data_IF_863706461986
#
_entry.id   IF_863706461986
#
_cell.length_a   1.000
_cell.length_b   1.000
_cell.length_c   1.000
_cell.angle_alpha   90.00
_cell.angle_beta   90.00
_cell.angle_gamma   90.00
#
_symmetry.space_group_name_H-M   'P 1'
#
loop_
_entity.id
_entity.type
_entity.pdbx_description
1 polymer ?
#
# COMPACT_ATOMS: atom_id res chain seq x y z
N UNK A 1 -3.61 -19.75 20.95
CA UNK A 1 -3.77 -20.14 19.59
C UNK A 1 -2.84 -20.80 19.46
N UNK A 2 -2.85 -21.43 18.94
CA UNK A 2 -1.33 -22.74 18.43
C UNK A 2 -0.86 -22.33 16.92
N UNK A 3 -0.39 -21.14 16.26
CA UNK A 3 -0.33 -20.35 14.88
C UNK A 3 0.44 -21.41 14.18
N UNK A 4 1.26 -22.67 14.74
CA UNK A 4 2.09 -23.82 13.84
C UNK A 4 1.17 -25.04 13.47
N UNK A 5 -0.17 -24.86 13.91
CA UNK A 5 -1.45 -25.87 13.86
C UNK A 5 -2.14 -25.47 12.49
N UNK A 6 -1.48 -25.55 11.11
CA UNK A 6 -2.30 -25.28 10.31
C UNK A 6 -2.94 -26.81 9.12
N UNK A 7 -4.02 -27.04 8.68
CA UNK A 7 -4.56 -27.92 8.44
C UNK A 7 -5.40 -27.65 7.02
N UNK A 8 -5.63 -28.28 5.86
CA UNK A 8 -6.29 -27.98 4.33
C UNK A 8 -7.94 -28.23 4.93
N UNK A 9 -8.41 -28.83 5.75
CA UNK A 9 -9.11 -29.66 6.19
C UNK A 9 -10.06 -28.77 7.75
N UNK A 10 -11.62 -28.84 7.84
CA UNK A 10 -11.66 -28.74 9.10
C UNK A 10 -11.38 -29.57 9.97
N UNK A 11 -11.06 -29.24 11.37
CA UNK A 11 -10.58 -30.46 12.26
C UNK A 11 -10.17 -29.81 13.76
N UNK A 12 -10.21 -30.28 14.40
CA UNK A 12 -9.71 -30.30 16.11
C UNK A 12 -8.32 -30.01 15.93
N UNK A 13 -7.76 -28.95 16.82
CA UNK A 13 -6.11 -28.75 17.00
C UNK A 13 -5.58 -30.16 17.85
N UNK A 14 -4.87 -30.35 17.71
CA UNK A 14 -4.19 -31.63 17.87
C UNK A 14 -3.48 -31.77 19.74
N UNK A 15 -3.32 -29.96 19.64
CA UNK A 15 -2.46 -29.55 20.97
C UNK A 15 -3.70 -29.33 22.25
N UNK A 16 -4.64 -29.44 21.82
CA UNK A 16 -5.72 -28.30 22.76
C UNK A 16 -6.99 -29.37 22.50
N UNK A 17 -7.55 -29.60 21.68
CA UNK A 17 -9.00 -30.22 21.09
C UNK A 17 -10.19 -29.04 20.89
N UNK A 18 -9.85 -27.86 20.82
CA UNK A 18 -10.40 -26.63 20.31
C UNK A 18 -10.56 -26.87 19.01
N UNK A 19 -12.22 -26.65 18.24
CA UNK A 19 -11.92 -26.16 16.73
C UNK A 19 -11.26 -25.57 16.11
N UNK A 20 -10.41 -25.92 14.78
CA UNK A 20 -9.69 -25.15 14.19
C UNK A 20 -10.50 -24.13 13.45
N UNK A 21 -10.10 -22.78 13.29
CA UNK A 21 -10.93 -21.79 12.76
C UNK A 21 -10.30 -21.19 11.67
N UNK A 22 -11.01 -21.48 10.48
CA UNK A 22 -10.80 -20.68 9.16
C UNK A 22 -9.73 -19.50 9.60
N UNK A 23 -8.36 -19.99 8.64
CA UNK A 23 -7.69 -18.69 8.87
C UNK A 23 -8.24 -17.68 7.40
N UNK A 24 -9.27 -16.76 7.49
CA UNK A 24 -9.14 -16.25 6.99
C UNK A 24 -7.88 -15.06 6.25
N UNK A 25 -8.01 -15.76 4.94
CA UNK A 25 -6.82 -15.27 4.07
C UNK A 25 -7.10 -13.56 4.11
N UNK A 26 -6.12 -13.12 4.99
CA UNK A 26 -6.04 -11.32 4.85
C UNK A 26 -5.66 -11.58 3.64
N UNK A 27 -6.45 -11.16 3.37
CA UNK A 27 -6.15 -10.08 1.30
C UNK A 27 -5.71 -9.05 2.10
N UNK A 28 -4.68 -8.88 2.43
CA UNK A 28 -3.50 -8.16 2.38
C UNK A 28 -2.97 -8.21 0.98
N UNK A 29 -3.34 -7.44 -0.05
CA UNK A 29 -3.03 -8.01 -1.65
C UNK A 29 -4.43 -7.90 -2.74
N UNK A 30 -5.44 -6.94 -2.53
CA UNK A 30 -6.00 -7.11 -3.78
C UNK A 30 -5.07 -6.70 -4.45
N UNK A 31 -4.91 -7.10 -5.77
CA UNK A 31 -4.50 -6.28 -6.77
C UNK A 31 -2.99 -5.77 -7.51
N UNK A 32 -1.94 -6.81 -7.81
CA UNK A 32 -0.72 -6.27 -8.15
C UNK A 32 -1.38 -5.31 -9.32
N UNK A 33 -1.86 -3.86 -9.05
CA UNK A 33 -1.65 -2.81 -9.63
C UNK A 33 -0.64 -2.34 -9.16
N UNK A 34 0.71 -2.49 -9.38
CA UNK A 34 1.94 -1.40 -9.41
C UNK A 34 1.62 -0.10 -8.60
N UNK A 35 2.26 0.06 -7.45
CA UNK A 35 2.23 0.79 -5.92
C UNK A 35 2.15 1.72 -6.38
N UNK A 36 2.49 2.84 -7.66
CA UNK A 36 2.54 4.02 -8.38
C UNK A 36 1.57 4.36 -8.77
N UNK A 37 0.85 3.57 -9.56
CA UNK A 37 -0.80 4.06 -10.24
C UNK A 37 -2.09 4.16 -9.64
N UNK A 38 -1.99 3.76 -8.50
CA UNK A 38 -3.47 3.91 -7.78
C UNK A 38 -3.56 5.38 -6.98
N UNK A 39 -2.48 6.04 -6.58
CA UNK A 39 -2.39 7.01 -5.85
C UNK A 39 -2.69 8.35 -6.56
N UNK A 40 -1.36 8.24 -7.90
CA UNK A 40 -1.69 8.71 -9.04
C UNK A 40 -3.00 8.95 -9.78
N UNK A 41 -3.39 8.13 -9.82
CA UNK A 41 -5.11 8.16 -10.66
C UNK A 41 -6.27 8.41 -9.85
N UNK A 42 -6.17 8.13 -8.83
CA UNK A 42 -7.04 9.24 -7.50
C UNK A 42 -7.01 10.52 -7.05
N UNK A 43 -5.55 11.17 -7.44
CA UNK A 43 -5.05 12.78 -7.51
C UNK A 43 -5.29 13.12 -8.80
N UNK A 44 -5.24 12.53 -9.72
CA UNK A 44 -5.91 12.78 -11.12
C UNK A 44 -6.81 12.71 -11.46
N UNK A 45 -7.69 12.13 -11.09
CA UNK A 45 -9.38 12.21 -10.97
C UNK A 45 -10.48 12.93 -10.10
N UNK A 46 -9.24 13.39 -8.30
CA UNK A 46 -9.70 14.50 -8.21
C UNK A 46 -9.76 15.92 -8.44
N UNK A 47 -8.02 16.57 -8.72
CA UNK A 47 -8.30 17.71 -9.57
C UNK A 47 -9.37 18.11 -11.00
N UNK A 48 -9.21 16.78 -11.75
CA UNK A 48 -10.76 17.07 -12.84
C UNK A 48 -12.10 17.27 -12.29
N UNK A 49 -12.41 16.25 -11.50
CA UNK A 49 -13.68 16.41 -10.35
C UNK A 49 -13.74 17.49 -9.93
N UNK A 50 -12.73 18.32 -9.27
CA UNK A 50 -12.83 19.67 -8.61
C UNK A 50 -13.12 20.62 -9.56
N UNK A 51 -12.50 20.20 -10.89
CA UNK A 51 -13.03 21.93 -11.52
C UNK A 51 -13.91 20.80 -12.91
N UNK A 52 -14.92 20.52 -12.74
CA UNK A 52 -16.09 20.38 -12.98
C UNK A 52 -17.13 20.26 -11.99
N UNK A 53 -16.51 20.12 -11.05
CA UNK A 53 -17.50 20.42 -9.69
C UNK A 53 -18.15 22.00 -9.50
N UNK A 54 -16.76 22.32 -9.59
CA UNK A 54 -17.46 24.20 -9.95
C UNK A 54 -18.31 24.31 -10.87
N UNK A 55 -18.29 24.33 -11.80
CA UNK A 55 -19.21 24.81 -12.74
C UNK A 55 -20.54 24.00 -12.56
N UNK A 56 -20.67 22.73 -12.12
CA UNK A 56 -21.95 21.94 -11.65
C UNK A 56 -22.41 22.75 -10.79
N UNK A 57 -21.91 23.19 -9.27
CA UNK A 57 -22.11 24.10 -8.06
C UNK A 57 -22.83 25.47 -8.72
N UNK A 58 -22.10 26.09 -9.50
CA UNK A 58 -22.26 27.43 -10.22
C UNK A 58 -23.62 27.34 -10.87
N UNK A 59 -24.13 26.56 -11.51
CA UNK A 59 -25.60 26.14 -12.56
C UNK A 59 -26.59 25.53 -11.76
N UNK A 60 -26.55 25.07 -10.23
CA UNK A 60 -27.24 24.48 -9.89
C UNK A 60 -28.10 25.07 -9.15
N UNK A 61 -29.47 25.13 -9.10
CA UNK A 61 -30.58 25.70 -8.61
C UNK A 61 -30.83 26.43 -7.12
N UNK A 62 -30.54 25.48 -6.75
CA UNK A 62 -30.20 25.21 -4.99
C UNK A 62 -29.27 26.46 -4.29
N UNK A 63 -28.03 26.03 -5.21
CA UNK A 63 -26.86 27.20 -5.43
C UNK A 63 -26.91 28.09 -5.40
N UNK A 64 -27.98 28.61 -6.53
CA UNK A 64 -28.04 29.78 -7.39
C UNK A 64 -29.31 30.35 -6.36
N UNK A 65 -30.25 29.99 -5.89
CA UNK A 65 -31.12 30.33 -4.61
C UNK A 65 -30.61 30.55 -2.98
N UNK A 66 -29.50 30.01 -2.28
CA UNK A 66 -28.48 29.89 -1.50
C UNK A 66 -27.97 31.20 -1.64
N UNK A 67 -27.25 31.68 -3.05
CA UNK A 67 -25.89 32.83 -3.40
C UNK A 67 -27.10 33.87 -3.87
N UNK A 68 -28.21 33.56 -3.82
CA UNK A 68 -29.40 35.02 -4.10
C UNK A 68 -29.04 35.33 -5.59
N UNK A 69 -28.32 34.85 -6.75
CA UNK A 69 -27.54 34.97 -7.98
C UNK A 69 -28.72 33.68 -9.06
N UNK A 70 -28.81 34.12 -10.39
CA UNK A 70 -30.20 33.52 -10.94
C UNK A 70 -29.76 33.94 -12.48
N UNK A 71 -28.75 32.70 -12.69
CA UNK A 71 -28.24 32.49 -13.63
C UNK A 71 -28.62 31.31 -14.58
N UNK A 72 -29.76 31.66 -15.24
CA UNK A 72 -30.87 30.70 -16.06
C UNK A 72 -30.72 30.77 -17.48
N UNK A 73 -30.64 30.09 -18.22
CA UNK A 73 -30.49 30.14 -19.72
C UNK A 73 -31.57 28.55 -20.31
N UNK A 74 -31.71 28.96 -21.29
CA UNK A 74 -32.34 27.83 -22.30
C UNK A 74 -31.21 26.66 -22.63
N UNK A 75 -31.86 25.61 -22.00
CA UNK A 75 -30.76 24.30 -21.71
C UNK A 75 -29.94 24.35 -20.91
N UNK A 76 -29.47 25.04 -19.41
CA UNK A 76 -29.13 24.92 -18.59
C UNK A 76 -28.85 23.21 -18.15
N UNK A 77 -30.15 22.89 -17.75
CA UNK A 77 -30.38 21.43 -17.31
C UNK A 77 -29.14 20.62 -18.05
N UNK A 78 -29.52 20.73 -19.00
CA UNK A 78 -28.92 19.54 -20.05
C UNK A 78 -27.13 19.34 -20.09
N UNK A 79 -26.73 20.96 -19.89
CA UNK A 79 -25.02 20.99 -19.86
C UNK A 79 -24.84 20.72 -18.46
N UNK A 80 -26.26 20.99 -17.74
CA UNK A 80 -25.61 20.25 -15.66
C UNK A 80 -25.85 18.57 -16.27
N UNK A 81 -26.45 18.05 -16.69
CA UNK A 81 -26.92 16.72 -17.29
C UNK A 81 -25.43 16.23 -17.61
N UNK A 82 -24.40 16.67 -18.29
CA UNK A 82 -23.61 16.59 -19.08
C UNK A 82 -22.34 16.46 -18.34
N UNK A 83 -22.23 17.78 -17.88
CA UNK A 83 -21.22 18.03 -16.76
C UNK A 83 -21.10 17.02 -15.57
N UNK A 84 -21.78 16.49 -15.14
CA UNK A 84 -22.72 15.55 -14.11
C UNK A 84 -22.42 14.26 -14.64
N UNK A 85 -22.81 13.76 -15.66
CA UNK A 85 -22.20 12.59 -16.60
C UNK A 85 -20.81 12.38 -16.56
N UNK A 86 -19.77 13.28 -17.00
CA UNK A 86 -18.64 13.71 -16.79
C UNK A 86 -18.11 12.98 -15.54
N UNK A 87 -18.59 13.86 -14.41
CA UNK A 87 -18.03 13.62 -12.93
C UNK A 87 -18.53 12.09 -12.65
N UNK A 88 -19.68 11.50 -12.77
CA UNK A 88 -20.36 10.51 -12.43
C UNK A 88 -19.88 9.41 -13.31
N UNK A 89 -19.66 9.03 -14.57
CA UNK A 89 -18.46 8.00 -15.36
C UNK A 89 -17.28 7.75 -15.19
N UNK A 90 -16.56 8.83 -14.84
CA UNK A 90 -15.00 9.29 -14.54
C UNK A 90 -14.55 9.09 -13.36
N UNK A 91 -14.96 10.24 -12.30
CA UNK A 91 -14.78 10.53 -11.46
C UNK A 91 -15.61 9.08 -10.12
N UNK A 92 -16.71 8.85 -10.70
CA UNK A 92 -17.51 7.62 -9.69
C UNK A 92 -16.98 6.38 -10.42
N UNK A 93 -16.07 6.23 -11.38
CA UNK A 93 -16.27 5.00 -11.98
C UNK A 93 -15.24 4.12 -10.86
N UNK A 94 -14.41 4.51 -10.05
CA UNK A 94 -13.60 3.65 -9.15
C UNK A 94 -14.78 2.68 -8.00
N UNK A 95 -15.74 3.73 -7.58
CA UNK A 95 -16.59 3.57 -6.88
C UNK A 95 -17.85 2.76 -7.39
N UNK A 96 -18.17 2.99 -8.65
CA UNK A 96 -18.94 1.82 -9.03
C UNK A 96 -18.35 -0.11 -9.43
N UNK A 97 -17.13 0.32 -10.11
CA UNK A 97 -16.40 -0.68 -9.73
C UNK A 97 -16.53 -1.65 -8.66
N UNK A 98 -16.18 -0.95 -8.08
CA UNK A 98 -16.15 -1.65 -6.15
C UNK A 98 -17.15 -2.08 -5.55
N UNK A 99 -18.70 -1.18 -5.70
CA UNK A 99 -19.72 -2.06 -5.74
C UNK A 99 -20.09 -3.20 -6.08
N UNK A 100 -19.60 -3.74 -7.56
CA UNK A 100 -20.11 -4.82 -8.27
C UNK A 100 -18.92 -5.29 -7.74
N UNK A 101 -18.04 -5.09 -7.60
CA UNK A 101 -16.96 -6.34 -7.21
C UNK A 101 -17.17 -6.85 -5.71
N UNK A 102 -17.81 -5.71 -4.98
CA UNK A 102 -18.09 -6.35 -3.04
C UNK A 102 -19.54 -7.03 -3.25
N UNK A 103 -20.77 -6.73 -3.70
CA UNK A 103 -22.00 -7.48 -3.95
C UNK A 103 -21.15 -8.69 -4.42
N UNK A 104 -20.36 -8.92 -5.78
CA UNK A 104 -20.40 -10.36 -6.26
C UNK A 104 -19.79 -11.30 -5.14
N UNK A 105 -18.90 -10.69 -4.18
CA UNK A 105 -18.48 -11.22 -3.33
C UNK A 105 -19.23 -11.32 -2.22
N UNK A 106 -20.69 -10.62 -1.90
CA UNK A 106 -21.61 -10.83 -1.06
C UNK A 106 -21.24 -10.08 0.15
N UNK A 107 -20.11 -9.67 0.01
CA UNK A 107 -19.46 -8.47 1.69
C UNK A 107 -19.43 -7.14 1.26
N UNK A 108 -20.49 -6.30 1.56
CA UNK A 108 -21.01 -4.51 1.41
C UNK A 108 -19.76 -3.83 2.18
N UNK A 109 -19.38 -2.94 1.57
CA UNK A 109 -18.81 -2.22 2.17
C UNK A 109 -18.66 -0.82 1.90
N UNK A 110 -17.58 -0.12 1.78
CA UNK A 110 -18.20 0.99 1.70
C UNK A 110 -17.94 1.59 0.39
N UNK A 111 -17.53 0.93 -0.73
CA UNK A 111 -17.78 1.61 -2.21
C UNK A 111 -19.19 0.99 -2.91
N UNK A 112 -19.62 0.12 -2.25
CA UNK A 112 -21.41 -0.17 -2.43
C UNK A 112 -21.72 0.63 -1.88
N UNK A 113 -21.40 1.29 -0.43
CA UNK A 113 -22.45 2.53 0.29
C UNK A 113 -22.36 3.45 -1.26
N UNK A 114 -21.15 4.13 -1.18
CA UNK A 114 -20.85 5.66 -2.29
C UNK A 114 -21.84 5.18 -3.78
N UNK A 115 -21.28 3.78 -4.39
CA UNK A 115 -21.60 3.27 -5.54
C UNK A 115 -23.22 3.47 -5.88
N UNK A 116 -23.92 2.86 -4.69
CA UNK A 116 -25.25 3.08 -4.57
C UNK A 116 -25.69 4.04 -4.78
N UNK A 117 -25.70 5.03 -3.64
CA UNK A 117 -25.50 6.84 -3.40
C UNK A 117 -25.58 7.59 -4.79
N UNK A 118 -24.27 7.27 -5.63
CA UNK A 118 -24.14 7.99 -6.53
C UNK A 118 -24.74 7.45 -8.16
N UNK A 119 -25.35 6.42 -7.72
CA UNK A 119 -26.10 5.59 -8.77
C UNK A 119 -27.29 5.97 -8.65
N UNK A 120 -27.90 6.20 -7.92
CA UNK A 120 -29.38 6.64 -7.76
C UNK A 120 -29.69 7.83 -7.66
N UNK A 121 -28.86 8.65 -7.03
CA UNK A 121 -28.57 10.38 -7.42
C UNK A 121 -28.76 10.62 -8.96
N UNK A 122 -27.99 10.04 -9.55
CA UNK A 122 -27.50 10.54 -11.19
C UNK A 122 -29.04 10.25 -11.76
N UNK A 123 -29.00 8.91 -11.72
CA UNK A 123 -30.75 7.98 -12.26
C UNK A 123 -31.52 9.23 -12.10
N UNK A 124 -32.02 9.03 -10.83
CA UNK A 124 -33.12 10.20 -10.65
C UNK A 124 -32.77 11.50 -11.53
N UNK A 125 -31.80 11.81 -11.14
CA UNK A 125 -31.24 13.41 -11.81
C UNK A 125 -31.51 13.57 -13.17
N UNK A 126 -30.95 12.55 -13.72
CA UNK A 126 -31.25 12.39 -15.10
C UNK A 126 -32.99 12.42 -15.57
N UNK A 127 -33.50 11.33 -14.54
CA UNK A 127 -35.02 11.27 -14.93
C UNK A 127 -35.85 12.64 -14.63
N UNK A 128 -35.07 13.56 -13.79
CA UNK A 128 -36.32 14.96 -13.61
C UNK A 128 -35.88 15.53 -15.10
N UNK A 129 -34.09 15.65 -15.43
CA UNK A 129 -34.05 16.32 -17.29
C UNK A 129 -35.06 15.95 -18.00
N UNK A 130 -35.45 14.79 -18.39
CA UNK A 130 -36.18 14.28 -19.17
C UNK A 130 -38.15 14.64 -18.85
N UNK A 131 -38.11 15.19 -17.68
CA UNK A 131 -39.65 15.72 -17.56
C UNK A 131 -40.38 14.89 -16.42
N UNK A 132 -39.62 14.19 -14.94
CA UNK A 132 -40.07 14.08 -14.04
C UNK A 132 -39.79 15.32 -12.88
N UNK A 133 -41.28 15.34 -12.48
CA UNK A 133 -41.06 16.88 -11.43
C UNK A 133 -40.16 16.49 -10.26
N UNK A 134 -39.72 17.10 -10.05
CA UNK A 134 -38.68 17.18 -8.55
C UNK A 134 -37.51 18.04 -8.53
N UNK A 135 -36.64 18.23 -7.76
CA UNK A 135 -35.36 18.83 -7.86
C UNK A 135 -34.19 17.47 -8.10
N UNK A 136 -33.47 18.06 -8.97
CA UNK A 136 -32.22 17.04 -9.44
C UNK A 136 -31.13 17.22 -8.42
N UNK A 137 -30.15 16.39 -8.20
CA UNK A 137 -29.30 16.01 -7.24
C UNK A 137 -27.56 15.89 -7.59
N UNK A 138 -27.53 16.62 -9.07
CA UNK A 138 -26.36 16.76 -9.71
C UNK A 138 -25.53 17.38 -8.48
N UNK A 139 -25.52 18.53 -7.69
CA UNK A 139 -24.66 19.37 -7.02
C UNK A 139 -23.91 18.54 -5.81
N UNK A 140 -24.84 17.62 -5.23
CA UNK A 140 -24.80 16.36 -4.51
C UNK A 140 -24.38 14.83 -4.71
N UNK A 141 -24.33 14.88 -6.05
CA UNK A 141 -23.72 13.58 -6.63
C UNK A 141 -22.03 14.61 -7.16
N UNK A 142 -21.88 15.48 -7.68
CA UNK A 142 -20.41 15.80 -7.91
C UNK A 142 -19.94 16.30 -6.45
N UNK A 143 -20.49 17.09 -5.47
CA UNK A 143 -20.20 17.30 -4.41
C UNK A 143 -19.08 15.74 -3.39
N UNK A 144 -20.22 14.57 -3.77
CA UNK A 144 -19.95 13.49 -2.57
C UNK A 144 -18.74 12.56 -3.65
N UNK A 145 -18.99 12.76 -5.01
CA UNK A 145 -17.78 12.25 -5.33
C UNK A 145 -16.48 12.39 -4.88
N UNK A 146 -16.73 13.84 -5.27
CA UNK A 146 -15.19 15.02 -5.06
C UNK A 146 -14.51 14.35 -3.66
N UNK A 147 -15.16 14.38 -2.59
CA UNK A 147 -15.09 14.08 -1.17
C UNK A 147 -14.29 13.20 -0.97
N UNK A 148 -15.14 11.65 -1.73
CA UNK A 148 -14.89 10.14 -1.99
C UNK A 148 -13.22 10.45 -2.04
N UNK A 149 -13.11 11.01 -3.33
CA UNK A 149 -11.88 11.20 -4.24
C UNK A 149 -10.46 11.46 -3.34
N UNK A 150 -10.77 12.89 -2.85
CA UNK A 150 -10.36 13.19 -1.65
C UNK A 150 -9.92 12.48 -0.52
N UNK A 151 -10.65 11.94 0.42
CA UNK A 151 -10.77 10.86 1.23
C UNK A 151 -9.91 9.80 0.89
N UNK A 152 -10.39 9.05 -0.21
CA UNK A 152 -9.29 7.70 -0.96
C UNK A 152 -7.87 8.04 -0.81
N UNK A 153 -7.98 9.33 -1.95
CA UNK A 153 -6.52 9.61 -2.04
C UNK A 153 -5.76 9.89 -0.66
N UNK A 154 -6.01 10.45 0.60
CA UNK A 154 -5.75 11.24 1.73
C UNK A 154 -5.01 9.89 2.91
N UNK A 155 -5.83 8.52 2.40
CA UNK A 155 -6.15 7.08 3.11
C UNK A 155 -5.00 6.47 2.26
N UNK A 156 -4.66 6.30 1.05
CA UNK A 156 -3.76 5.69 0.20
C UNK A 156 -2.32 6.43 0.60
N UNK A 157 -2.14 7.78 0.32
CA UNK A 157 -1.12 8.40 0.79
C UNK A 157 -0.71 8.25 2.73
N UNK A 158 -1.43 8.36 3.39
CA UNK A 158 -1.48 8.02 4.52
C UNK A 158 -0.17 6.31 4.95
N UNK A 159 -1.14 5.80 4.35
CA UNK A 159 -0.96 3.97 4.04
C UNK A 159 0.53 4.13 3.91
N UNK A 160 0.80 4.83 2.59
CA UNK A 160 1.95 4.72 1.89
C UNK A 160 2.85 5.32 2.53
N UNK A 161 2.71 6.13 3.25
CA UNK A 161 3.79 7.24 4.32
C UNK A 161 4.25 5.57 5.02
N UNK A 162 3.60 5.24 5.93
CA UNK A 162 4.07 4.19 6.99
C UNK A 162 4.62 2.95 6.30
N UNK A 163 4.52 2.63 5.44
CA UNK A 163 4.86 1.17 4.72
C UNK A 163 6.40 1.53 3.98
N UNK A 164 6.74 2.64 3.44
CA UNK A 164 7.93 3.45 3.30
C UNK A 164 9.03 2.98 4.07
N UNK A 165 8.84 3.42 5.26
CA UNK A 165 9.89 3.04 6.42
C UNK A 165 10.23 1.75 6.92
N UNK A 166 9.70 1.18 6.39
CA UNK A 166 9.54 -0.16 6.91
C UNK A 166 10.81 -1.27 6.03
N UNK A 167 10.12 -0.59 4.41
CA UNK A 167 11.24 -1.25 3.25
C UNK A 167 12.15 -0.60 3.02
N UNK A 168 12.60 0.35 3.61
CA UNK A 168 14.02 0.98 3.78
C UNK A 168 14.80 0.00 5.00
N UNK A 169 13.68 -0.35 5.93
CA UNK A 169 14.78 -1.23 7.05
C UNK A 169 14.78 -2.40 6.28
N UNK A 170 13.61 -2.75 4.85
CA UNK A 170 14.39 -4.41 4.90
C UNK A 170 15.29 -4.01 3.64
N UNK A 171 15.66 -3.06 3.19
CA UNK A 171 16.69 -3.03 1.96
C UNK A 171 18.26 -2.83 2.93
N UNK A 172 17.85 -2.44 4.18
CA UNK A 172 19.16 -2.49 4.78
C UNK A 172 19.87 -4.05 4.57
N UNK A 173 19.37 -5.42 4.38
CA UNK A 173 19.76 -6.58 4.30
C UNK A 173 20.43 -6.68 2.73
N UNK A 174 21.51 -6.67 2.30
CA UNK A 174 22.08 -6.90 1.09
C UNK A 174 21.48 -8.48 0.68
N UNK A 175 21.13 -8.88 -0.81
CA UNK A 175 20.63 -9.45 -1.40
C UNK A 175 21.51 -11.12 -1.46
N UNK A 176 22.93 -10.42 -1.85
CA UNK A 176 24.12 -11.66 -2.11
C UNK A 176 25.04 -11.30 -0.81
N UNK A 177 25.53 -12.61 -1.39
CA UNK A 177 26.67 -12.78 0.28
C UNK A 177 28.08 -13.23 -0.84
N UNK A 178 29.26 -13.15 -0.41
CA UNK A 178 30.38 -13.76 -0.67
C UNK A 178 30.89 -14.92 -0.26
N UNK A 179 30.07 -16.23 -0.59
CA UNK A 179 30.91 -17.41 0.02
C UNK A 179 32.07 -17.97 0.09
N UNK A 180 32.82 -18.36 0.80
CA UNK A 180 34.10 -18.73 0.36
C UNK A 180 33.65 -20.25 0.94
N UNK A 181 34.67 -21.09 -0.28
CA UNK A 181 34.46 -22.60 -0.54
C UNK A 181 35.82 -22.81 -1.26
N UNK A 182 36.62 -23.26 -0.20
CA UNK A 182 37.74 -23.80 -0.05
C UNK A 182 38.57 -22.19 -0.19
N UNK A 183 39.33 -22.16 -1.26
CA UNK A 183 39.57 -21.17 -1.58
C UNK A 183 38.94 -19.80 -3.08
N UNK A 184 38.19 -20.30 -3.17
CA UNK A 184 37.37 -19.77 -4.07
C UNK A 184 35.79 -18.78 -3.74
N UNK A 185 36.00 -17.50 -4.22
CA UNK A 185 35.00 -17.14 -3.43
C UNK A 185 33.43 -16.60 -4.95
N UNK A 186 32.95 -17.13 -4.54
CA UNK A 186 31.40 -16.80 -4.91
C UNK A 186 29.93 -16.36 -4.48
N UNK A 187 29.57 -15.76 -5.18
CA UNK A 187 28.37 -14.34 -4.78
C UNK A 187 27.01 -15.90 -5.06
N UNK A 188 26.30 -15.71 -3.79
CA UNK A 188 25.00 -16.64 -3.15
C UNK A 188 24.01 -15.98 -2.82
N UNK A 189 23.39 -16.06 -3.10
CA UNK A 189 22.35 -14.91 -2.43
C UNK A 189 21.64 -15.30 -0.84
N UNK A 190 21.73 -14.24 -0.02
CA UNK A 190 21.26 -14.27 1.37
C UNK A 190 20.69 -15.22 1.30
N UNK A 191 19.73 -15.51 1.51
CA UNK A 191 19.16 -16.82 1.36
C UNK A 191 19.46 -18.17 1.44
N UNK A 192 20.19 -17.82 0.57
CA UNK A 192 20.82 -19.76 0.49
C UNK A 192 21.60 -19.91 1.62
N UNK A 193 22.63 -18.96 2.34
CA UNK A 193 23.46 -19.51 3.22
C UNK A 193 23.00 -20.56 4.36
N UNK A 194 23.67 -21.39 4.67
CA UNK A 194 23.47 -22.29 5.96
C UNK A 194 24.29 -21.87 6.91
N UNK A 195 23.86 -22.00 8.78
CA UNK A 195 24.75 -22.17 9.50
C UNK A 195 26.27 -22.63 9.41
N UNK A 196 27.02 -22.12 9.60
CA UNK A 196 28.44 -22.95 9.72
C UNK A 196 29.32 -21.99 8.38
N UNK A 197 28.39 -21.89 7.43
CA UNK A 197 28.74 -21.38 6.03
C UNK A 197 29.74 -19.94 6.30
N UNK A 198 31.04 -19.96 5.43
CA UNK A 198 32.20 -18.81 5.53
C UNK A 198 32.03 -17.91 4.39
N UNK A 199 31.34 -16.74 5.10
CA UNK A 199 31.35 -15.91 3.90
C UNK A 199 32.33 -14.44 4.12
N UNK A 200 33.01 -13.87 2.90
CA UNK A 200 33.70 -13.18 2.99
C UNK A 200 33.64 -11.37 2.95
N UNK A 201 33.43 -10.72 3.60
CA UNK A 201 32.76 -9.39 4.06
C UNK A 201 33.90 -8.62 3.66
N UNK A 202 34.00 -7.25 2.40
CA UNK A 202 35.02 -6.66 2.10
C UNK A 202 34.90 -5.21 2.92
N UNK A 203 35.85 -4.77 2.68
CA UNK A 203 35.73 -3.18 3.38
C UNK A 203 34.83 -2.16 2.94
N UNK A 204 33.54 -1.59 3.47
CA UNK A 204 33.01 -0.86 3.15
C UNK A 204 31.37 -1.40 2.58
N UNK A 205 31.58 -3.02 2.84
CA UNK A 205 30.26 -3.82 2.18
C UNK A 205 29.24 -4.07 3.56
N UNK A 206 28.24 -4.50 3.50
CA UNK A 206 27.55 -4.72 4.47
C UNK A 206 27.46 -5.94 4.85
N UNK A 207 27.22 -6.49 5.96
CA UNK A 207 27.29 -7.82 6.83
C UNK A 207 25.70 -8.45 6.51
N UNK A 208 25.90 -9.66 5.86
CA UNK A 208 24.83 -10.08 5.40
C UNK A 208 24.70 -11.66 6.08
N UNK A 209 24.38 -11.65 7.25
CA UNK A 209 23.98 -12.95 8.32
C UNK A 209 25.06 -12.34 9.49
N UNK A 210 23.91 -12.79 10.60
CA UNK A 210 24.81 -12.99 11.98
C UNK A 210 25.61 -14.04 11.80
N UNK A 211 26.83 -13.53 12.80
CA UNK A 211 28.16 -15.13 12.48
C UNK A 211 29.27 -14.01 13.48
N UNK A 212 30.10 -15.24 13.43
CA UNK A 212 31.66 -14.84 14.28
C UNK A 212 32.54 -14.94 13.49
N UNK A 213 33.40 -13.52 13.41
CA UNK A 213 34.84 -13.76 12.85
C UNK A 213 35.60 -14.73 12.93
N UNK A 214 36.22 -15.52 11.88
CA UNK A 214 36.70 -16.67 12.13
C UNK A 214 38.82 -15.81 11.72
N UNK A 215 38.29 -14.92 10.60
CA UNK A 215 40.10 -14.60 9.91
C UNK A 215 39.55 -13.05 9.95
N UNK A 216 40.69 -11.90 10.20
CA UNK A 216 40.63 -10.29 9.80
C UNK A 216 40.43 -9.79 11.51
N UNK A 217 40.67 -8.63 11.33
CA UNK A 217 40.16 -7.57 12.00
C UNK A 217 39.10 -6.28 11.97
N UNK A 218 38.16 -5.56 11.55
CA UNK A 218 37.74 -4.31 11.11
C UNK A 218 37.13 -3.50 12.28
N UNK A 219 36.70 -2.78 11.64
CA UNK A 219 35.75 -1.55 12.52
C UNK A 219 34.33 -1.66 11.68
N UNK A 220 33.25 -1.92 12.79
CA UNK A 220 32.13 -2.71 12.24
C UNK A 220 31.57 -1.05 12.69
N UNK A 221 30.68 -0.43 11.66
CA UNK A 221 29.05 0.57 12.02
C UNK A 221 27.94 -0.04 12.19
N UNK A 222 27.98 -0.17 13.97
CA UNK A 222 26.91 -1.21 14.14
C UNK A 222 25.44 0.05 14.30
N UNK A 223 25.32 1.33 14.04
CA UNK A 223 24.76 2.74 14.37
C UNK A 223 23.24 2.44 14.21
N UNK A 224 23.32 1.68 12.68
CA UNK A 224 21.43 1.19 12.42
C UNK A 224 20.94 0.39 13.24
N UNK A 225 21.28 -0.33 13.87
CA UNK A 225 20.67 -1.42 14.99
C UNK A 225 21.08 -1.01 16.33
N UNK A 226 22.11 -0.53 16.70
CA UNK A 226 22.28 -0.48 17.93
C UNK A 226 22.17 0.74 18.26
N UNK A 227 22.29 1.70 17.72
CA UNK A 227 22.25 3.08 17.84
C UNK A 227 23.96 4.43 18.56
N UNK A 228 24.40 3.33 18.62
CA UNK A 228 25.81 3.47 18.73
C UNK A 228 26.38 4.29 17.70
N UNK A 229 27.23 5.69 17.47
CA UNK A 229 27.45 6.31 16.79
C UNK A 229 28.72 6.34 16.58
N UNK A 230 29.66 5.21 17.12
CA UNK A 230 31.30 5.05 17.29
C UNK A 230 31.35 3.43 16.52
N UNK A 231 32.19 3.43 15.68
CA UNK A 231 32.28 2.08 15.13
C UNK A 231 33.10 1.23 15.94
N UNK A 232 32.34 -0.06 16.49
CA UNK A 232 33.01 -1.02 17.08
C UNK A 232 34.24 -1.30 16.52
N UNK A 233 35.66 -2.19 16.79
CA UNK A 233 36.21 -2.77 16.67
C UNK A 233 36.13 -4.02 17.00
N UNK A 234 36.24 -5.07 16.11
CA UNK A 234 36.06 -6.39 16.20
C UNK A 234 37.32 -7.37 15.93
N UNK A 235 37.81 -8.45 16.18
CA UNK A 235 38.71 -9.41 15.35
C UNK A 235 38.16 -10.66 15.84
N UNK A 236 39.33 -11.67 15.33
CA UNK A 236 38.77 -13.15 15.71
C UNK A 236 38.46 -13.30 16.75
N UNK A 237 37.20 -14.19 16.51
CA UNK A 237 36.07 -15.07 17.91
C UNK A 237 34.92 -13.80 18.20
N UNK A 238 34.97 -12.50 17.72
CA UNK A 238 33.60 -11.54 18.02
C UNK A 238 32.50 -11.68 17.18
N UNK A 239 31.28 -11.76 17.92
CA UNK A 239 30.09 -11.68 17.09
C UNK A 239 29.78 -10.67 15.79
N UNK A 240 29.32 -10.37 14.84
CA UNK A 240 28.92 -9.37 14.12
C UNK A 240 27.25 -9.99 14.10
N UNK A 241 27.14 -8.72 13.75
CA UNK A 241 25.58 -8.67 13.42
C UNK A 241 25.04 -7.86 11.60
N UNK A 242 23.81 -8.50 11.34
CA UNK A 242 24.01 -8.74 10.15
C UNK A 242 23.33 -6.98 10.00
N UNK A 243 23.41 -6.72 8.81
CA UNK A 243 23.14 -5.05 8.50
C UNK A 243 24.36 -4.24 8.86
N UNK A 244 25.19 -4.55 9.80
CA UNK A 244 26.05 -3.65 9.94
C UNK A 244 27.32 -3.81 8.92
N UNK A 245 27.68 -2.09 8.99
CA UNK A 245 28.59 -2.26 7.60
C UNK A 245 29.97 -2.32 7.74
N UNK A 246 30.92 -2.72 7.40
CA UNK A 246 32.39 -3.56 7.78
C UNK A 246 33.23 -1.95 6.73
N UNK A 247 34.21 -1.69 7.80
CA UNK A 247 35.06 -0.26 7.97
C UNK A 247 36.22 -0.59 7.02
N UNK A 248 37.60 -0.75 7.10
CA UNK A 248 38.73 -0.93 6.65
C UNK A 248 39.39 -1.96 6.24
N UNK A 249 38.82 -3.11 7.19
CA UNK A 249 39.47 -4.66 7.03
C UNK A 249 38.69 -5.71 6.36
N UNK A 250 39.18 -6.38 5.43
CA UNK A 250 38.37 -7.65 5.13
C UNK A 250 38.14 -8.61 5.99
N UNK A 251 37.09 -9.04 6.32
CA UNK A 251 36.82 -10.11 7.17
C UNK A 251 36.24 -11.38 6.95
N UNK A 252 36.18 -12.73 7.27
CA UNK A 252 36.08 -14.04 7.01
C UNK A 252 34.43 -13.95 7.84
N UNK A 253 33.42 -14.69 7.81
CA UNK A 253 32.66 -14.52 8.98
C UNK A 253 32.02 -16.24 8.80
N UNK A 254 31.98 -16.69 9.89
CA UNK A 254 31.54 -17.82 9.99
C UNK A 254 29.76 -17.67 10.47
N UNK A 255 28.56 -17.83 9.53
CA UNK A 255 27.14 -17.85 9.77
C UNK A 255 26.69 -18.24 10.81
N UNK A 256 26.38 -18.05 12.26
CA UNK A 256 25.40 -18.16 12.89
C UNK A 256 24.04 -18.36 13.19
N UNK A 257 23.65 -18.13 12.07
CA UNK A 257 21.63 -18.12 12.05
C UNK A 257 21.65 -17.60 10.29
N UNK A 258 20.76 -18.37 9.53
CA UNK A 258 20.63 -18.44 8.69
C UNK A 258 18.99 -16.91 8.84
N UNK A 259 18.89 -16.41 7.87
CA UNK A 259 18.22 -15.11 7.75
C UNK A 259 17.00 -15.82 7.05
N UNK A 260 15.47 -15.93 8.02
CA UNK A 260 14.64 -16.63 7.67
C UNK A 260 14.00 -15.85 7.06
#
# INVERSE_FOLDING_TARGET
MHPQIVQDAPGKCPLCGMALVPLAKSKVGGGHESHSGGIADFKKRFYVVLALTVPVMLLSEMIQHWLNIHISFPGSKYILLALSSIVFFYGGWPFLKGLVEEIKVKNPGMMTLIGFAISVAYIYSAAIVFGLKGMDFFWELATLILIMLLGHWIEMKSVAGASRELELLVQLMPDDAHLVDDENVTDVKTRTLKESDIILIKPGEKVAADGVITEGESYLNESMLTGESKPVEKGKGDKVIAGSINGNGAIKVSVLHSSK
#
